data_IF_655322218534
#
_entry.id   IF_655322218534
#
_cell.length_a   1.000
_cell.length_b   1.000
_cell.length_c   1.000
_cell.angle_alpha   90.00
_cell.angle_beta   90.00
_cell.angle_gamma   90.00
#
_symmetry.space_group_name_H-M   'P 1'
#
loop_
_entity.id
_entity.type
_entity.pdbx_description
1 polymer ?
#
# COMPACT_ATOMS: atom_id res chain seq x y z
N UNK A 1 13.24 -55.91 21.20
CA UNK A 1 12.54 -54.65 22.30
C UNK A 1 13.03 -53.70 21.41
N UNK A 2 13.93 -53.25 20.15
CA UNK A 2 14.13 -52.12 19.31
C UNK A 2 13.43 -52.25 18.43
N UNK A 3 12.49 -52.38 18.00
CA UNK A 3 11.39 -51.68 17.21
C UNK A 3 10.32 -51.67 17.56
N UNK A 4 9.88 -51.42 19.17
CA UNK A 4 9.04 -50.89 19.75
C UNK A 4 8.90 -49.17 19.84
N UNK A 5 10.21 -49.23 20.28
CA UNK A 5 10.80 -47.92 20.39
C UNK A 5 10.86 -46.65 19.28
N UNK A 6 11.33 -47.36 17.81
CA UNK A 6 11.24 -46.63 16.67
C UNK A 6 9.66 -46.19 16.42
N UNK A 7 8.44 -46.86 17.11
CA UNK A 7 7.18 -46.82 16.54
C UNK A 7 6.68 -45.30 17.72
N UNK A 8 6.93 -45.56 19.04
CA UNK A 8 6.78 -44.23 20.00
C UNK A 8 7.39 -42.92 19.61
N UNK A 9 8.22 -42.84 18.82
CA UNK A 9 9.02 -41.38 18.32
C UNK A 9 8.12 -41.09 16.72
N UNK A 10 7.26 -42.37 16.43
CA UNK A 10 6.61 -41.67 15.08
C UNK A 10 5.81 -41.16 15.29
N UNK A 11 4.66 -40.64 16.19
CA UNK A 11 3.42 -40.90 16.84
C UNK A 11 3.82 -39.36 17.16
N UNK A 12 5.15 -38.57 17.73
CA UNK A 12 5.68 -37.50 18.41
C UNK A 12 6.04 -36.55 17.36
N UNK A 13 5.54 -36.16 16.10
CA UNK A 13 6.02 -35.55 15.10
C UNK A 13 5.19 -35.45 14.03
N UNK A 14 3.65 -35.13 14.69
CA UNK A 14 2.33 -34.67 13.86
C UNK A 14 2.73 -33.02 14.59
N UNK A 15 3.67 -32.44 14.67
CA UNK A 15 3.69 -31.10 15.32
C UNK A 15 2.60 -30.26 14.22
N UNK A 16 0.93 -30.47 14.56
CA UNK A 16 0.54 -29.32 13.99
C UNK A 16 1.46 -28.34 13.40
N UNK A 17 1.65 -28.03 12.11
CA UNK A 17 1.55 -26.73 11.46
C UNK A 17 0.35 -26.21 11.30
N UNK A 18 -0.54 -25.93 12.13
CA UNK A 18 -1.32 -24.94 12.03
C UNK A 18 -1.24 -23.84 11.61
N UNK A 19 -0.70 -23.41 9.79
CA UNK A 19 -0.45 -21.80 9.89
C UNK A 19 -1.50 -21.64 10.55
N UNK A 20 -1.20 -20.61 11.34
CA UNK A 20 -1.89 -19.54 11.98
C UNK A 20 -2.89 -18.86 10.94
N UNK A 21 -3.64 -19.06 10.74
CA UNK A 21 -5.05 -18.57 9.81
C UNK A 21 -5.39 -17.24 10.49
N UNK A 22 -5.15 -16.52 9.78
CA UNK A 22 -6.05 -15.18 10.77
C UNK A 22 -6.89 -15.16 10.77
N UNK A 23 -7.59 -14.63 12.14
CA UNK A 23 -9.07 -14.19 11.82
C UNK A 23 -9.84 -12.74 10.77
N UNK A 24 -10.53 -13.63 9.90
CA UNK A 24 -10.91 -12.64 9.22
C UNK A 24 -11.74 -11.53 9.33
N UNK A 25 -11.32 -10.54 9.31
CA UNK A 25 -11.98 -9.18 9.60
C UNK A 25 -12.27 -8.40 8.21
N UNK A 26 -12.77 -8.80 7.07
CA UNK A 26 -13.25 -8.18 6.09
C UNK A 26 -13.46 -6.88 6.09
N UNK A 27 -13.21 -5.68 5.00
CA UNK A 27 -13.53 -4.45 5.03
C UNK A 27 -15.33 -4.56 4.56
N UNK A 28 -16.01 -3.96 5.27
CA UNK A 28 -17.33 -3.49 4.51
C UNK A 28 -17.52 -3.10 3.30
N UNK A 29 -18.33 -3.03 2.18
CA UNK A 29 -18.55 -2.28 1.29
C UNK A 29 -18.10 -0.77 1.55
N UNK A 30 -18.71 0.01 2.31
CA UNK A 30 -18.87 1.23 2.44
C UNK A 30 -16.67 1.28 2.84
N UNK A 31 -16.39 0.88 3.98
CA UNK A 31 -14.65 0.95 4.00
C UNK A 31 -14.31 0.68 2.36
N UNK A 32 -14.16 -0.23 1.90
CA UNK A 32 -13.59 0.02 0.42
C UNK A 32 -13.77 1.25 0.00
N UNK A 33 -14.83 1.51 -0.31
CA UNK A 33 -14.97 2.88 -0.99
C UNK A 33 -14.30 4.11 -0.26
N UNK A 34 -14.59 4.18 1.21
CA UNK A 34 -13.55 5.02 2.22
C UNK A 34 -12.13 4.61 2.05
N UNK A 35 -11.32 3.61 1.85
CA UNK A 35 -10.12 3.39 1.18
C UNK A 35 -10.02 3.93 0.34
N UNK A 36 -10.96 3.84 -0.90
CA UNK A 36 -10.74 4.34 -2.55
C UNK A 36 -10.69 6.25 -2.50
N UNK A 37 -11.80 6.38 -1.45
CA UNK A 37 -11.74 7.78 -1.56
C UNK A 37 -10.30 8.60 -1.17
N UNK A 38 -10.31 8.10 0.60
CA UNK A 38 -8.66 8.66 0.83
C UNK A 38 -7.81 8.00 0.28
N UNK A 39 -7.56 7.16 -0.59
CA UNK A 39 -6.43 6.71 -1.20
C UNK A 39 -6.16 8.06 -2.60
N UNK A 40 -7.36 8.21 -3.13
CA UNK A 40 -7.39 9.02 -4.32
C UNK A 40 -7.36 11.14 -3.23
N UNK A 41 -7.75 11.27 -2.55
CA UNK A 41 -7.41 12.54 -1.42
C UNK A 41 -6.08 12.77 -0.79
N UNK A 42 -5.25 11.43 -0.36
CA UNK A 42 -4.43 11.77 -0.59
C UNK A 42 -2.56 11.49 -1.33
N UNK A 43 -3.34 10.82 -2.32
CA UNK A 43 -2.41 11.00 -3.46
C UNK A 43 -2.29 12.31 -4.35
N UNK A 44 -3.57 12.96 -3.91
CA UNK A 44 -3.72 14.31 -4.83
C UNK A 44 -2.60 15.38 -4.21
N UNK A 45 -2.41 14.81 -2.65
CA UNK A 45 -1.83 15.93 -1.76
C UNK A 45 -0.38 15.05 -1.76
N UNK A 46 0.05 14.39 -2.31
CA UNK A 46 1.19 13.74 -2.32
C UNK A 46 2.19 14.55 -2.44
N UNK A 47 3.08 14.98 -1.39
CA UNK A 47 4.82 15.27 -1.22
C UNK A 47 5.92 14.43 -0.81
N UNK A 48 6.73 15.22 -1.72
CA UNK A 48 8.31 14.21 -1.53
C UNK A 48 9.19 15.93 -1.35
N UNK A 49 10.06 15.11 -0.57
CA UNK A 49 11.20 16.41 -0.25
C UNK A 49 12.27 16.61 -1.30
N UNK A 50 12.71 17.59 -1.79
CA UNK A 50 13.41 18.20 -2.61
C UNK A 50 14.69 18.19 -2.28
N UNK A 51 15.72 18.44 -2.22
CA UNK A 51 16.89 19.19 -1.89
C UNK A 51 17.18 20.47 -2.70
N UNK A 52 17.21 21.28 -1.74
CA UNK A 52 17.45 22.69 -2.87
C UNK A 52 18.54 23.42 -1.61
N UNK A 53 19.56 24.30 -2.09
CA UNK A 53 20.88 25.03 -1.90
C UNK A 53 19.74 25.63 -0.20
N UNK A 54 19.75 25.21 1.12
CA UNK A 54 19.49 25.62 1.88
C UNK A 54 18.84 24.64 2.77
N UNK A 55 18.69 23.41 1.77
CA UNK A 55 18.08 21.97 2.80
C UNK A 55 16.94 21.46 1.80
N UNK A 56 16.14 20.64 2.81
CA UNK A 56 14.96 19.69 1.84
C UNK A 56 13.41 21.00 1.93
N UNK A 57 13.22 21.08 0.86
CA UNK A 57 11.60 21.58 0.66
C UNK A 57 10.96 20.75 0.37
N UNK A 58 9.43 20.64 0.63
CA UNK A 58 7.95 19.76 0.37
C UNK A 58 7.75 20.30 -1.44
N UNK A 59 7.49 19.15 -2.35
CA UNK A 59 7.24 19.79 -3.27
C UNK A 59 6.48 18.77 -4.17
N UNK A 60 5.19 19.42 -4.38
CA UNK A 60 3.66 18.17 -4.74
C UNK A 60 4.05 17.40 -5.79
N UNK A 61 2.80 16.33 -6.14
CA UNK A 61 3.26 15.32 -7.07
C UNK A 61 2.71 16.37 -8.43
N UNK A 62 2.95 15.86 -9.82
CA UNK A 62 2.97 16.69 -11.12
C UNK A 62 1.83 15.35 -11.54
N UNK A 63 2.34 14.10 -11.76
CA UNK A 63 1.22 12.89 -12.52
C UNK A 63 0.64 12.08 -11.73
N UNK A 64 -0.21 12.05 -10.55
CA UNK A 64 -0.48 11.04 -10.23
C UNK A 64 -1.87 10.98 -10.73
N UNK A 65 -2.17 9.84 -10.90
CA UNK A 65 -3.34 9.11 -11.57
C UNK A 65 -4.38 9.11 -10.86
N UNK A 66 -5.90 8.77 -10.80
CA UNK A 66 -6.69 8.55 -9.92
C UNK A 66 -7.09 7.52 -9.80
N UNK A 67 -7.41 6.50 -8.63
CA UNK A 67 -8.05 5.92 -8.79
C UNK A 67 -9.61 5.87 -9.03
N UNK A 68 -10.19 4.76 -9.98
CA UNK A 68 -11.39 5.18 -10.34
C UNK A 68 -12.70 4.27 -9.99
N UNK A 69 -12.13 2.98 -9.25
CA UNK A 69 -13.01 2.13 -8.86
C UNK A 69 -12.55 1.13 -8.08
N UNK A 70 -13.40 0.40 -7.44
CA UNK A 70 -12.75 -1.12 -6.71
C UNK A 70 -13.09 -2.52 -7.38
N UNK A 71 -12.02 -3.18 -7.42
CA UNK A 71 -12.33 -4.16 -7.81
C UNK A 71 -12.78 -5.58 -7.49
N UNK A 72 -13.63 -6.01 -7.40
CA UNK A 72 -14.05 -7.42 -7.20
C UNK A 72 -12.51 -8.56 -6.75
N UNK A 73 -11.88 -8.92 -7.86
CA UNK A 73 -11.14 -9.89 -7.77
C UNK A 73 -10.12 -9.09 -6.67
N UNK A 74 -9.39 -7.98 -6.80
CA UNK A 74 -8.33 -7.32 -5.88
C UNK A 74 -8.79 -7.89 -4.06
N UNK A 75 -9.80 -7.26 -3.99
CA UNK A 75 -10.48 -7.49 -2.77
C UNK A 75 -10.74 -8.99 -2.10
N UNK A 76 -11.37 -9.94 -3.37
CA UNK A 76 -10.50 -11.31 -2.45
C UNK A 76 -8.91 -11.54 -2.70
N UNK A 77 -8.56 -11.35 -3.53
CA UNK A 77 -7.19 -11.63 -3.47
C UNK A 77 -6.52 -11.28 -2.37
N UNK A 78 -6.45 -9.95 -1.70
CA UNK A 78 -6.06 -9.30 -0.86
C UNK A 78 -6.62 -9.75 0.31
N UNK A 79 -8.10 -10.17 0.39
CA UNK A 79 -8.68 -10.92 1.78
C UNK A 79 -8.11 -12.15 2.15
N UNK A 80 -7.65 -13.07 0.97
CA UNK A 80 -7.01 -14.51 0.94
C UNK A 80 -5.77 -14.25 1.27
N UNK A 81 -4.80 -13.51 1.07
CA UNK A 81 -3.76 -12.50 1.68
C UNK A 81 -3.62 -12.60 3.18
N UNK A 82 -4.32 -11.44 3.19
CA UNK A 82 -4.69 -11.45 4.52
C UNK A 82 -5.33 -12.94 5.78
N UNK A 83 -6.26 -13.50 5.48
CA UNK A 83 -6.39 -14.18 6.36
C UNK A 83 -5.16 -15.40 6.24
N UNK A 84 -4.65 -15.71 5.51
CA UNK A 84 -3.01 -16.25 5.72
C UNK A 84 -2.05 -16.00 6.51
N UNK A 85 -2.11 -14.40 7.03
CA UNK A 85 -1.33 -14.12 8.34
C UNK A 85 0.47 -13.77 7.41
N UNK A 86 0.56 -13.41 6.57
CA UNK A 86 2.20 -13.11 5.45
C UNK A 86 2.56 -12.72 6.43
N UNK A 87 4.32 -13.16 6.36
CA UNK A 87 5.03 -12.30 6.79
C UNK A 87 6.00 -11.64 5.75
N UNK A 88 5.32 -12.35 4.22
CA UNK A 88 6.22 -11.67 3.18
C UNK A 88 4.71 -11.47 2.09
N UNK A 89 5.27 -10.23 1.62
CA UNK A 89 3.95 -10.10 0.18
C UNK A 89 4.60 -11.72 -0.95
N UNK A 90 3.86 -12.01 -1.59
CA UNK A 90 4.06 -12.84 -2.63
C UNK A 90 4.81 -12.16 -3.81
N UNK A 91 5.82 -12.26 -4.34
CA UNK A 91 6.41 -12.08 -5.50
C UNK A 91 5.73 -11.93 -7.18
N UNK A 92 5.07 -13.13 -7.00
CA UNK A 92 4.30 -13.25 -8.57
C UNK A 92 2.90 -13.07 -8.59
N UNK A 93 2.67 -12.22 -7.28
CA UNK A 93 0.77 -11.57 -7.47
C UNK A 93 0.52 -11.47 -9.04
N UNK A 94 -0.52 -11.06 -9.49
CA UNK A 94 -1.36 -10.37 -10.48
C UNK A 94 -1.07 -8.89 -10.32
N UNK A 95 -1.02 -8.35 -9.13
CA UNK A 95 -1.50 -6.83 -8.54
C UNK A 95 -0.43 -6.45 -7.76
N UNK A 96 -0.28 -5.15 -8.12
CA UNK A 96 0.51 -4.19 -7.00
C UNK A 96 0.04 -4.84 -5.54
N UNK A 97 0.84 -4.31 -4.57
CA UNK A 97 0.39 -4.92 -3.71
C UNK A 97 1.14 -4.34 -2.15
N UNK A 98 0.35 -3.96 -1.43
CA UNK A 98 1.31 -3.20 -0.33
C UNK A 98 0.34 -3.68 1.08
N UNK A 99 0.98 -3.83 2.06
CA UNK A 99 0.88 -4.72 3.15
C UNK A 99 1.55 -3.65 4.36
N UNK A 100 0.25 -3.48 5.25
CA UNK A 100 0.19 -2.90 6.82
C UNK A 100 0.22 -3.46 7.63
N UNK A 101 0.96 -3.32 9.02
CA UNK A 101 0.95 -3.89 10.06
C UNK A 101 0.57 -2.98 11.27
N UNK A 102 -0.75 -3.57 11.85
CA UNK A 102 -0.95 -2.60 13.24
C UNK A 102 -0.57 -3.68 14.41
N UNK A 103 -0.14 -3.43 15.51
CA UNK A 103 0.78 -3.66 16.82
C UNK A 103 -0.50 -2.51 17.73
N UNK A 104 -1.58 -3.08 18.33
CA UNK A 104 -2.55 -2.32 18.81
C UNK A 104 -3.38 -2.94 19.81
N UNK A 105 -2.63 -4.19 20.35
CA UNK A 105 -3.24 -4.81 21.22
C UNK A 105 -4.94 -5.52 21.39
N UNK A 106 -5.15 -5.82 20.17
CA UNK A 106 -6.38 -6.02 19.83
C UNK A 106 -7.66 -4.70 19.29
N UNK A 107 -6.87 -3.87 18.91
CA UNK A 107 -7.70 -2.82 18.20
C UNK A 107 -7.94 -2.39 16.93
N UNK A 108 -8.90 -3.50 15.57
CA UNK A 108 -9.13 -3.62 14.68
C UNK A 108 -8.49 -2.37 14.12
N UNK A 109 -7.35 -1.95 13.41
CA UNK A 109 -7.34 -0.98 11.92
C UNK A 109 -8.26 -0.69 10.98
N UNK A 110 -8.74 0.78 10.73
CA UNK A 110 -9.33 1.40 10.28
C UNK A 110 -8.34 1.83 8.92
N UNK A 111 -9.36 1.74 7.62
CA UNK A 111 -9.01 2.71 6.95
C UNK A 111 -7.87 3.66 7.00
N UNK A 112 -8.46 4.58 7.99
CA UNK A 112 -7.67 5.86 8.50
C UNK A 112 -5.94 5.41 9.16
N UNK A 113 -6.64 4.28 9.47
CA UNK A 113 -4.83 3.92 10.06
C UNK A 113 -3.85 3.53 9.28
N UNK A 114 -4.30 2.68 8.12
CA UNK A 114 -3.40 2.15 6.92
C UNK A 114 -3.29 3.74 5.70
N UNK A 115 -4.14 4.91 5.77
CA UNK A 115 -3.71 6.00 5.07
C UNK A 115 -2.68 7.06 5.79
N UNK A 116 -3.21 6.86 7.06
CA UNK A 116 -2.12 8.00 8.24
C UNK A 116 -0.13 7.20 8.08
N UNK A 117 -0.95 6.33 8.11
CA UNK A 117 0.70 5.60 8.22
C UNK A 117 1.62 5.45 7.06
N UNK A 118 1.03 5.34 5.64
CA UNK A 118 1.90 5.79 4.53
C UNK A 118 1.62 7.50 4.22
N UNK A 119 0.99 8.25 5.02
CA UNK A 119 1.41 9.66 5.27
C UNK A 119 2.50 10.24 5.88
N UNK A 120 3.12 9.43 6.86
CA UNK A 120 4.14 9.69 7.93
C UNK A 120 5.46 9.02 7.57
N UNK A 121 5.22 8.33 6.57
CA UNK A 121 6.08 7.79 5.70
C UNK A 121 6.84 8.09 4.63
N UNK A 122 5.62 8.92 3.93
CA UNK A 122 5.82 9.70 2.76
C UNK A 122 6.45 11.18 3.15
N UNK A 123 6.38 11.50 4.37
CA UNK A 123 6.88 12.41 5.02
C UNK A 123 8.49 12.42 4.90
N UNK A 124 9.21 11.10 4.51
CA UNK A 124 10.75 11.10 4.66
C UNK A 124 11.08 10.34 3.06
N UNK A 125 9.98 10.66 2.09
CA UNK A 125 10.71 10.14 0.90
C UNK A 125 11.12 11.46 0.56
N UNK A 126 12.45 11.54 -0.82
CA UNK A 126 12.79 12.05 -1.04
C UNK A 126 13.13 11.56 -2.49
N UNK A 127 13.17 13.04 -3.41
CA UNK A 127 13.25 13.03 -5.03
C UNK A 127 14.25 13.76 -5.07
N UNK A 128 14.75 13.69 -6.24
CA UNK A 128 14.82 12.50 -7.25
C UNK A 128 15.51 10.88 -7.03
N UNK A 129 15.64 11.32 -5.48
CA UNK A 129 17.21 10.15 -5.26
C UNK A 129 16.30 8.61 -5.13
N UNK A 130 14.81 8.87 -4.30
CA UNK A 130 14.05 7.78 -4.56
C UNK A 130 14.39 6.71 -3.16
N UNK A 131 14.97 7.93 -2.08
CA UNK A 131 15.44 7.13 -0.62
C UNK A 131 14.31 8.10 -0.04
N UNK A 132 14.77 7.30 1.14
CA UNK A 132 13.84 7.82 2.58
C UNK A 132 15.03 8.02 3.53
N UNK A 133 14.73 9.30 4.35
CA UNK A 133 15.35 10.37 5.05
C UNK A 133 16.08 9.92 6.44
N UNK A 134 15.15 8.66 6.95
CA UNK A 134 14.90 7.90 8.22
C UNK A 134 15.41 6.51 7.60
N UNK A 135 15.63 5.59 8.55
CA UNK A 135 15.48 4.37 8.27
C UNK A 135 14.24 3.30 8.56
N UNK A 136 14.24 3.45 7.28
CA UNK A 136 12.74 2.86 7.16
C UNK A 136 12.62 1.09 6.70
N UNK A 137 12.20 0.05 6.82
CA UNK A 137 12.40 -1.16 6.37
C UNK A 137 12.00 -1.00 5.24
N UNK A 138 12.32 -2.58 4.21
CA UNK A 138 12.34 -2.85 2.74
C UNK A 138 10.69 -2.76 2.78
N UNK A 139 9.92 -3.22 3.47
CA UNK A 139 8.29 -3.11 3.91
C UNK A 139 7.92 -1.74 3.75
N UNK A 140 8.00 -1.23 4.34
CA UNK A 140 7.98 0.21 4.50
C UNK A 140 7.66 1.10 4.04
N UNK A 141 9.22 0.81 3.00
CA UNK A 141 9.27 1.68 1.43
C UNK A 141 8.44 1.27 0.46
N UNK A 142 8.70 -0.47 0.30
CA UNK A 142 7.66 -0.80 -0.50
C UNK A 142 6.04 -0.32 -0.41
N UNK A 143 5.82 -0.31 0.67
CA UNK A 143 4.58 0.20 1.25
C UNK A 143 3.93 1.58 0.72
N UNK A 144 4.96 2.22 1.12
CA UNK A 144 4.61 4.22 0.50
C UNK A 144 4.92 3.84 -0.54
N UNK A 145 5.80 3.65 -1.83
CA UNK A 145 5.73 3.40 -3.19
C UNK A 145 4.74 3.07 -3.75
N UNK A 146 4.32 2.04 -3.35
CA UNK A 146 3.13 1.02 -3.99
C UNK A 146 1.86 1.79 -3.58
N UNK A 147 1.44 2.60 -2.73
CA UNK A 147 0.53 3.50 -2.12
C UNK A 147 0.25 4.75 -3.18
N UNK A 148 1.13 5.21 -3.25
CA UNK A 148 1.64 6.51 -4.31
C UNK A 148 2.43 6.15 -5.72
N UNK A 149 2.31 5.06 -5.70
CA UNK A 149 2.51 4.79 -7.37
C UNK A 149 1.62 5.38 -8.28
N UNK A 150 2.49 6.32 -9.14
CA UNK A 150 1.66 7.56 -9.87
C UNK A 150 0.55 6.85 -10.92
N UNK A 151 0.44 5.59 -11.33
CA UNK A 151 -0.46 4.99 -12.22
C UNK A 151 -1.67 4.74 -11.61
N UNK A 152 -2.70 4.54 -11.79
CA UNK A 152 -4.21 4.44 -10.81
C UNK A 152 -4.74 3.87 -12.01
N UNK A 153 -6.27 2.83 -11.12
CA UNK A 153 -7.22 2.21 -11.99
C UNK A 153 -7.90 1.79 -10.82
N UNK A 154 -7.28 0.70 -10.30
CA UNK A 154 -8.60 0.04 -9.33
C UNK A 154 -7.72 -0.25 -8.43
N UNK A 155 -8.75 -0.36 -7.29
CA UNK A 155 -7.80 -0.97 -5.99
C UNK A 155 -9.25 -1.87 -5.34
N UNK A 156 -8.40 -3.20 -4.67
CA UNK A 156 -9.39 -3.80 -3.74
C UNK A 156 -8.40 -4.37 -2.30
N UNK A 157 -8.97 -3.96 -0.65
CA UNK A 157 -8.17 -4.32 0.39
C UNK A 157 -9.01 -5.67 0.94
N UNK A 158 -7.97 -6.45 1.44
CA UNK A 158 -8.33 -7.12 2.81
C UNK A 158 -7.69 -6.60 3.81
N UNK A 159 -8.26 -7.32 5.20
CA UNK A 159 -8.03 -6.91 6.45
C UNK A 159 -8.28 -8.49 7.23
N UNK A 160 -7.56 -8.78 8.23
CA UNK A 160 -7.41 -9.57 9.13
C UNK A 160 -6.70 -9.45 10.30
N UNK A 161 -6.71 -10.57 11.95
CA UNK A 161 -6.23 -9.78 12.73
C UNK A 161 -5.25 -11.27 12.65
N UNK A 162 -4.23 -11.27 12.84
CA UNK A 162 -3.06 -12.21 13.09
C UNK A 162 -2.67 -12.06 14.50
N UNK A 163 -2.51 -12.74 15.19
CA UNK A 163 -2.24 -13.35 16.52
C UNK A 163 -2.63 -12.28 17.24
N UNK A 164 -2.32 -10.83 17.70
CA UNK A 164 -2.44 -9.74 18.15
C UNK A 164 -2.74 -8.51 17.36
N UNK A 165 -2.20 -8.96 16.25
CA UNK A 165 -1.71 -7.74 15.23
C UNK A 165 -3.53 -7.45 14.14
N UNK A 166 -3.39 -6.46 13.23
CA UNK A 166 -4.35 -6.37 12.35
C UNK A 166 -3.57 -6.53 11.35
N UNK A 167 -3.36 -6.91 10.04
CA UNK A 167 -2.97 -6.75 9.20
C UNK A 167 -3.91 -6.35 7.96
N UNK A 168 -3.55 -5.22 6.98
CA UNK A 168 -4.55 -4.99 5.82
C UNK A 168 -3.57 -5.10 4.59
N UNK A 169 -3.89 -5.95 3.74
CA UNK A 169 -2.92 -5.18 2.13
C UNK A 169 -3.93 -5.04 1.73
N UNK A 170 -3.64 -4.39 0.61
CA UNK A 170 -4.39 -3.88 -0.87
C UNK A 170 -3.55 -4.45 -1.98
N UNK A 171 -4.81 -4.69 -2.92
CA UNK A 171 -4.41 -4.70 -3.93
C UNK A 171 -4.80 -3.66 -5.16
N UNK A 172 -3.58 -3.60 -6.04
CA UNK A 172 -3.55 -2.27 -7.18
C UNK A 172 -3.35 -3.18 -8.85
N UNK A 173 -4.38 -2.30 -9.55
CA UNK A 173 -3.84 -3.03 -10.48
C UNK A 173 -2.25 -2.50 -11.28
N UNK A 174 -1.75 -1.54 -10.72
CA UNK A 174 -0.27 -1.26 -11.48
C UNK A 174 0.50 -1.49 -9.97
N UNK A 175 1.57 -2.43 -10.62
CA UNK A 175 2.84 -2.95 -9.74
C UNK A 175 3.82 -1.50 -9.55
N UNK A 176 4.30 -1.41 -8.63
CA UNK A 176 5.32 -0.41 -8.37
C UNK A 176 6.78 -0.82 -8.64
N UNK A 177 7.65 -0.44 -9.15
CA UNK A 177 8.83 -0.65 -9.67
C UNK A 177 10.10 -0.24 -8.28
N UNK A 178 10.98 -1.20 -7.59
CA UNK A 178 10.99 0.05 -6.28
C UNK A 178 12.56 0.87 -6.54
N UNK A 179 13.48 0.47 -7.86
CA UNK A 179 14.14 1.81 -8.31
C UNK A 179 13.84 2.69 -9.33
N UNK A 180 12.17 2.67 -9.27
CA UNK A 180 11.81 4.44 -9.44
C UNK A 180 11.39 4.88 -8.75
N UNK A 181 11.22 5.97 -8.60
CA UNK A 181 10.15 7.03 -7.99
C UNK A 181 8.47 6.80 -8.05
N UNK A 182 7.40 6.80 -6.82
CA UNK A 182 6.26 6.44 -7.30
C UNK A 182 5.65 7.38 -7.63
N UNK A 183 6.15 9.15 -8.07
CA UNK A 183 5.68 9.99 -8.52
C UNK A 183 6.51 10.96 -8.86
N UNK A 184 5.93 12.13 -9.94
CA UNK A 184 6.94 12.88 -10.35
C UNK A 184 6.85 14.08 -9.48
N UNK A 185 7.96 14.57 -8.67
CA UNK A 185 7.96 16.18 -7.77
C UNK A 185 8.01 16.93 -8.73
N UNK A 186 7.34 17.53 -8.98
CA UNK A 186 6.98 19.22 -9.55
C UNK A 186 6.88 20.42 -9.04
N UNK A 187 8.21 21.15 -8.92
CA UNK A 187 8.85 22.43 -8.37
C UNK A 187 7.72 23.67 -8.81
N UNK A 188 7.46 23.17 -10.10
CA UNK A 188 5.96 24.32 -10.75
C UNK A 188 5.27 24.39 -10.01
N UNK A 189 4.20 23.54 -9.00
CA UNK A 189 3.49 23.17 -8.56
C UNK A 189 2.99 24.18 -7.33
N UNK A 190 4.12 24.57 -6.89
CA UNK A 190 4.11 25.60 -6.46
C UNK A 190 2.89 27.11 -6.66
N UNK A 191 2.94 27.23 -7.38
CA UNK A 191 1.45 28.02 -8.11
C UNK A 191 0.51 27.06 -8.50
N UNK A 192 -0.55 27.38 -7.54
CA UNK A 192 -1.86 26.99 -7.44
C UNK A 192 -2.71 26.34 -9.17
N UNK A 193 -2.12 26.09 -9.95
CA UNK A 193 -2.29 25.49 -11.20
C UNK A 193 -1.62 24.21 -12.05
N UNK A 194 -0.93 23.51 -11.42
CA UNK A 194 0.33 22.89 -12.40
C UNK A 194 0.45 21.43 -11.35
N UNK A 195 -0.25 21.28 -10.72
CA UNK A 195 -0.29 19.52 -10.34
C UNK A 195 -0.71 18.26 -11.13
N UNK A 196 -1.17 19.00 -12.14
CA UNK A 196 -1.66 17.90 -13.42
C UNK A 196 -0.81 18.13 -14.45
N UNK A 197 0.77 18.63 -14.52
CA UNK A 197 1.25 19.06 -15.43
C UNK A 197 1.70 17.54 -16.64
N UNK A 198 2.18 16.82 -15.73
CA UNK A 198 2.56 16.02 -16.74
C UNK A 198 1.63 14.25 -16.79
N UNK A 199 0.14 14.94 -16.43
CA UNK A 199 -0.95 13.75 -16.89
C UNK A 199 -0.60 13.14 -18.37
N UNK A 200 -0.78 11.31 -18.44
CA UNK A 200 -0.71 10.64 -19.39
C UNK A 200 -1.93 11.12 -20.43
N UNK A 201 -1.45 10.86 -21.89
CA UNK A 201 -2.25 11.16 -22.86
C UNK A 201 -3.96 10.62 -22.51
N UNK A 202 -4.06 9.25 -21.59
CA UNK A 202 -5.33 8.06 -21.46
C UNK A 202 -5.74 8.99 -20.14
N UNK A 203 -4.91 9.53 -19.73
CA UNK A 203 -5.90 10.74 -18.06
C UNK A 203 -5.25 11.68 -17.84
N UNK A 204 -5.67 12.63 -19.36
CA UNK A 204 -5.13 13.99 -19.75
C UNK A 204 -5.83 15.21 -18.61
N UNK A 205 -7.22 14.98 -17.45
CA UNK A 205 -7.77 15.43 -17.05
C UNK A 205 -7.26 15.98 -15.58
N UNK A 206 -7.43 17.18 -15.35
CA UNK A 206 -6.98 17.26 -13.67
C UNK A 206 -8.02 17.44 -12.75
N UNK A 207 -8.38 15.99 -11.93
CA UNK A 207 -10.08 16.64 -10.85
C UNK A 207 -9.66 17.40 -10.49
N UNK A 208 -10.92 17.61 -9.22
CA UNK A 208 -10.82 18.64 -8.17
C UNK A 208 -9.62 18.17 -6.98
N UNK A 209 -9.09 16.73 -6.79
CA UNK A 209 -7.89 16.49 -6.07
C UNK A 209 -6.39 16.62 -6.62
N UNK A 210 -6.70 17.42 -8.02
CA UNK A 210 -5.33 17.49 -8.00
C UNK A 210 -4.69 16.11 -8.87
N UNK A 211 -5.70 14.94 -9.52
CA UNK A 211 -5.46 13.71 -9.98
C UNK A 211 -5.74 14.08 -11.28
N UNK A 212 -4.53 13.24 -12.15
CA UNK A 212 -5.01 13.19 -13.60
C UNK A 212 -6.17 11.79 -13.87
N UNK A 213 -6.90 11.93 -14.69
CA UNK A 213 -8.54 11.09 -14.65
C UNK A 213 -8.79 11.50 -16.05
N UNK A 214 -9.35 9.90 -16.43
CA UNK A 214 -10.21 10.46 -17.88
C UNK A 214 -11.14 10.83 -17.81
N UNK A 215 -11.79 11.12 -19.38
CA UNK A 215 -13.22 11.86 -19.39
C UNK A 215 -14.14 11.13 -19.07
N UNK A 216 -15.19 11.55 -17.98
CA UNK A 216 -16.41 10.90 -17.90
C UNK A 216 -16.89 10.57 -19.18
#
# INVERSE_FOLDING_TARGET
MVLLLALYFAHLAIAFVEAENGIPRPFTEIEQYTLLALHNMQRGEAEAKVEVDGGDVAIQQGNMECLTGKSADMVNYAQQLANNCPTELPNDSPFGLAIFRKDDGGRIATPNNYLRKARELLEQYRAPSNAFSTQQTDEEQNFVRQVYWYQGREIGCGRAICQNNTIIICAYTYKQVSTSMPFIANPETRESNRKCRYCSSRKRKCNEYDLCCEFP
#
